data_IF_282358788025
#
_entry.id   IF_282358788025
#
_cell.length_a   1.000
_cell.length_b   1.000
_cell.length_c   1.000
_cell.angle_alpha   90.00
_cell.angle_beta   90.00
_cell.angle_gamma   90.00
#
_symmetry.space_group_name_H-M   'P 1'
#
loop_
_entity.id
_entity.type
_entity.pdbx_description
1 polymer ?
#
# COMPACT_ATOMS: atom_id res chain seq x y z
N UNK A 1 6.39 -8.80 -28.20
CA UNK A 1 6.54 -9.34 -27.11
C UNK A 1 5.68 -8.34 -26.41
N UNK A 2 4.65 -7.67 -26.16
CA UNK A 2 4.19 -6.29 -25.49
C UNK A 2 4.49 -6.70 -23.65
N UNK A 3 5.48 -5.99 -23.11
CA UNK A 3 6.05 -6.54 -21.66
C UNK A 3 4.58 -5.74 -21.23
N UNK A 4 3.62 -6.07 -20.39
CA UNK A 4 2.84 -5.75 -20.20
C UNK A 4 3.32 -5.27 -18.42
N UNK A 5 3.14 -3.83 -18.36
CA UNK A 5 3.82 -3.47 -17.23
C UNK A 5 2.69 -3.48 -16.15
N UNK A 6 2.72 -3.80 -15.03
CA UNK A 6 1.46 -3.71 -13.62
C UNK A 6 1.71 -2.63 -12.62
N UNK A 7 1.06 -1.15 -13.07
CA UNK A 7 0.82 -0.66 -11.40
C UNK A 7 -0.30 -0.48 -10.61
N UNK A 8 0.00 -0.32 -9.60
CA UNK A 8 -0.86 -0.13 -8.32
C UNK A 8 -0.60 0.50 -7.17
N UNK A 9 -1.72 0.67 -6.83
CA UNK A 9 -1.56 1.82 -5.63
C UNK A 9 -2.07 1.03 -4.38
N UNK A 10 -1.62 1.31 -3.34
CA UNK A 10 -1.81 0.90 -1.55
C UNK A 10 -1.88 2.10 -1.45
N UNK A 11 -3.46 2.59 -0.79
CA UNK A 11 -4.04 3.78 -0.23
C UNK A 11 -3.76 3.72 1.40
N UNK A 12 -2.78 4.80 2.08
CA UNK A 12 -2.89 4.46 3.49
C UNK A 12 -4.19 4.72 4.09
N UNK A 13 -4.11 4.36 5.58
CA UNK A 13 -5.39 4.25 6.50
C UNK A 13 -4.53 4.90 7.81
N UNK A 14 -6.06 5.53 8.04
CA UNK A 14 -6.07 6.19 9.21
C UNK A 14 -7.18 5.48 10.16
N UNK A 15 -6.61 5.05 11.53
CA UNK A 15 -8.03 4.27 12.29
C UNK A 15 -8.65 5.36 12.91
N UNK A 16 -9.89 4.78 12.58
CA UNK A 16 -11.25 6.02 13.63
C UNK A 16 -11.43 5.03 15.15
N UNK A 17 -11.33 3.77 14.84
CA UNK A 17 -12.09 2.91 16.20
C UNK A 17 -11.51 1.79 16.09
N UNK A 18 -11.33 0.87 17.14
CA UNK A 18 -10.64 -0.50 17.34
C UNK A 18 -9.28 -0.81 17.41
N UNK A 19 -8.90 0.39 18.07
CA UNK A 19 -7.62 -0.01 18.32
C UNK A 19 -7.09 -1.25 19.19
N UNK A 20 -6.01 -1.51 19.25
CA UNK A 20 -5.92 -3.05 20.57
C UNK A 20 -6.18 -2.65 21.76
N UNK A 21 -6.45 -1.40 22.58
CA UNK A 21 -6.55 -0.94 23.40
C UNK A 21 -8.06 -0.66 23.78
N UNK A 22 -8.85 -0.67 23.05
CA UNK A 22 -10.42 0.04 22.87
C UNK A 22 -11.48 -1.42 22.76
N UNK A 23 -10.81 -2.71 23.62
CA UNK A 23 -12.19 -4.08 23.56
C UNK A 23 -12.99 -4.23 22.29
N UNK A 24 -12.48 -3.58 21.37
CA UNK A 24 -12.70 -4.10 19.83
C UNK A 24 -12.85 -5.67 19.31
N UNK A 25 -11.94 -6.52 20.18
CA UNK A 25 -11.73 -7.76 19.65
C UNK A 25 -10.97 -8.25 18.48
N UNK A 26 -9.93 -6.70 17.76
CA UNK A 26 -9.59 -6.61 16.96
C UNK A 26 -9.93 -6.31 15.68
N UNK A 27 -11.63 -5.41 15.69
CA UNK A 27 -12.39 -5.41 14.50
C UNK A 27 -12.23 -3.80 14.90
N UNK A 28 -11.76 -3.04 12.92
CA UNK A 28 -11.01 -1.87 13.05
C UNK A 28 -12.21 -1.10 12.03
N UNK A 29 -12.67 0.28 12.48
CA UNK A 29 -13.24 0.72 11.77
C UNK A 29 -12.02 2.54 11.16
N UNK A 30 -11.50 2.37 9.88
CA UNK A 30 -10.61 3.44 9.39
C UNK A 30 -11.00 4.02 8.26
N UNK A 31 -10.47 5.37 7.79
CA UNK A 31 -10.91 6.10 6.38
C UNK A 31 -9.50 5.69 5.74
N UNK A 32 -9.99 5.71 4.61
CA UNK A 32 -8.60 5.22 3.23
C UNK A 32 -8.03 7.04 3.05
N UNK A 33 -6.91 7.38 2.94
CA UNK A 33 -6.58 8.65 2.63
C UNK A 33 -6.36 8.59 0.95
N UNK A 34 -7.40 9.18 0.73
CA UNK A 34 -6.81 9.15 -1.18
C UNK A 34 -5.67 9.78 -1.53
N UNK A 35 -4.96 11.19 -0.71
CA UNK A 35 -4.22 11.85 -1.24
C UNK A 35 -2.77 10.87 -0.39
N UNK A 36 -2.66 9.78 0.44
CA UNK A 36 -1.40 9.68 0.46
C UNK A 36 -1.39 8.02 0.36
N UNK A 37 -0.31 7.53 -0.72
CA UNK A 37 0.04 6.07 -1.03
C UNK A 37 1.15 5.61 -1.07
N UNK A 38 1.27 4.27 -1.68
CA UNK A 38 2.45 3.97 -1.96
C UNK A 38 2.31 3.29 -3.13
N UNK A 39 2.99 3.51 -4.69
CA UNK A 39 2.77 3.21 -5.88
C UNK A 39 3.68 1.91 -6.33
N UNK A 40 3.52 0.87 -6.98
CA UNK A 40 4.41 -0.17 -7.23
C UNK A 40 4.09 -0.47 -8.92
N UNK A 41 5.05 -0.74 -9.64
CA UNK A 41 5.53 -1.22 -10.83
C UNK A 41 5.96 -2.56 -10.69
N UNK A 42 5.32 -3.55 -11.33
CA UNK A 42 6.09 -4.64 -11.96
C UNK A 42 6.32 -4.52 -13.15
N UNK A 43 7.88 -4.79 -13.68
CA UNK A 43 7.88 -5.02 -14.75
C UNK A 43 8.85 -6.38 -15.23
N UNK A 44 8.74 -6.91 -16.29
CA UNK A 44 9.86 -8.21 -16.58
C UNK A 44 11.16 -8.28 -16.52
N UNK A 45 11.64 -8.34 -15.93
CA UNK A 45 13.26 -9.08 -15.35
C UNK A 45 13.41 -10.77 -15.84
N UNK A 46 14.83 -10.66 -15.92
CA UNK A 46 15.70 -11.99 -16.32
C UNK A 46 16.12 -12.02 -14.39
N UNK A 47 16.20 -11.76 -13.55
CA UNK A 47 16.55 -11.36 -12.12
C UNK A 47 15.29 -10.93 -11.37
N UNK A 48 14.90 -11.77 -10.46
CA UNK A 48 14.18 -10.82 -9.23
C UNK A 48 15.07 -9.71 -8.64
N UNK A 49 14.87 -8.37 -8.99
CA UNK A 49 14.66 -7.32 -8.48
C UNK A 49 13.81 -6.44 -7.66
N UNK A 50 14.20 -6.31 -6.24
CA UNK A 50 13.64 -5.82 -5.39
C UNK A 50 13.78 -4.27 -5.58
N UNK A 51 13.57 -3.00 -5.79
CA UNK A 51 14.09 -1.83 -6.29
C UNK A 51 13.24 -1.10 -5.17
N UNK A 52 13.94 -0.67 -3.96
CA UNK A 52 13.17 0.19 -2.60
C UNK A 52 12.75 2.00 -3.62
N UNK A 53 11.22 2.03 -3.35
CA UNK A 53 10.90 3.37 -3.20
C UNK A 53 11.11 4.21 -2.69
N UNK A 54 11.72 5.65 -2.89
CA UNK A 54 11.64 6.95 -1.73
C UNK A 54 10.49 7.43 -1.40
N UNK A 55 10.52 7.66 -0.39
CA UNK A 55 9.51 8.17 0.41
C UNK A 55 9.87 9.55 0.05
N UNK A 56 8.70 10.17 -0.82
CA UNK A 56 8.39 11.88 -0.48
C UNK A 56 7.25 11.95 0.40
N UNK A 57 7.58 13.03 1.03
CA UNK A 57 6.75 12.77 2.16
C UNK A 57 5.68 14.46 2.11
#
# INVERSE_FOLDING_TARGET
MATEVIEHRAYARIGFLGNPSDVYFGRTIAFSLGNFWASVKLEPSEKLLIVPTQLTI
#
